data_IF_752877120113
#
_entry.id   IF_752877120113
#
_cell.length_a   1.000
_cell.length_b   1.000
_cell.length_c   1.000
_cell.angle_alpha   90.00
_cell.angle_beta   90.00
_cell.angle_gamma   90.00
#
_symmetry.space_group_name_H-M   'P 1'
#
loop_
_entity.id
_entity.type
_entity.pdbx_description
1 polymer ?
#
# COMPACT_ATOMS: atom_id res chain seq x y z
N UNK A 1 -8.22 1.01 -11.38
CA UNK A 1 -7.14 0.73 -9.72
C UNK A 1 -7.52 2.05 -8.51
N UNK A 2 -7.51 1.87 -7.45
CA UNK A 2 -7.84 3.03 -6.75
C UNK A 2 -6.32 2.47 -5.65
N UNK A 3 -6.14 3.64 -5.22
CA UNK A 3 -5.11 3.68 -3.99
C UNK A 3 -6.08 3.35 -2.43
N UNK A 4 -5.52 2.15 -2.14
CA UNK A 4 -5.99 1.53 -0.53
C UNK A 4 -4.77 1.85 0.30
N UNK A 5 -4.12 2.50 0.29
CA UNK A 5 -3.17 2.74 1.34
C UNK A 5 -2.09 3.52 1.26
N UNK A 6 -1.55 4.58 1.79
CA UNK A 6 -0.23 5.49 1.33
C UNK A 6 0.22 5.53 2.57
N UNK A 7 1.65 5.23 2.66
CA UNK A 7 2.76 5.08 3.76
C UNK A 7 4.28 5.30 3.42
N UNK A 8 4.63 5.56 4.16
CA UNK A 8 6.00 6.56 4.12
C UNK A 8 7.07 4.87 4.84
N UNK A 9 5.69 4.00 5.30
CA UNK A 9 6.77 3.10 6.54
C UNK A 9 6.75 1.85 5.40
N UNK A 10 8.26 1.41 4.34
CA UNK A 10 8.30 0.61 3.66
C UNK A 10 8.22 -0.61 4.25
N UNK A 11 8.46 -0.94 5.26
CA UNK A 11 8.66 -2.40 6.07
C UNK A 11 6.83 -2.58 6.11
N UNK A 12 5.60 -1.72 6.08
CA UNK A 12 4.63 -2.19 5.66
C UNK A 12 4.00 -3.04 4.61
N UNK A 13 4.85 -2.72 3.20
CA UNK A 13 4.73 -3.00 2.41
C UNK A 13 4.84 -4.54 1.74
N UNK A 14 5.71 -5.57 2.26
CA UNK A 14 5.38 -6.76 2.30
C UNK A 14 4.77 -7.49 3.06
N UNK A 15 4.46 -6.84 4.42
CA UNK A 15 2.98 -7.18 5.10
C UNK A 15 2.01 -7.19 4.23
N UNK A 16 1.63 -5.72 4.04
CA UNK A 16 -0.23 -5.97 3.40
C UNK A 16 0.06 -6.54 2.00
N UNK A 17 1.06 -7.07 1.21
CA UNK A 17 1.04 -7.29 0.02
C UNK A 17 0.60 -8.93 0.33
N UNK A 18 1.31 -9.41 1.53
CA UNK A 18 1.36 -10.30 2.06
C UNK A 18 -0.34 -10.78 1.85
N UNK A 19 -0.96 -10.19 3.24
CA UNK A 19 -2.71 -9.89 3.45
C UNK A 19 -3.12 -9.84 2.64
N UNK A 20 -3.22 -9.43 1.25
CA UNK A 20 -4.06 -9.22 0.12
C UNK A 20 -3.66 -10.28 -0.64
N UNK A 21 -2.63 -10.88 -1.04
CA UNK A 21 -2.48 -11.59 -1.69
C UNK A 21 -2.80 -13.65 -0.97
N UNK A 22 -3.05 -13.10 0.20
CA UNK A 22 -3.76 -14.34 1.01
C UNK A 22 -5.09 -14.46 0.71
N UNK A 23 -5.83 -13.55 0.14
CA UNK A 23 -7.07 -13.58 -0.12
C UNK A 23 -7.16 -13.56 -1.93
N UNK A 24 -6.44 -13.22 -2.57
CA UNK A 24 -6.30 -13.82 -4.10
C UNK A 24 -6.49 -12.36 -4.24
N UNK A 25 -6.24 -10.70 -3.54
CA UNK A 25 -5.98 -9.26 -4.02
C UNK A 25 -4.45 -9.51 -4.54
N UNK A 26 -4.69 -8.61 -6.07
CA UNK A 26 -3.38 -8.40 -6.22
C UNK A 26 -3.28 -6.77 -5.42
N UNK A 27 -2.35 -6.29 -5.22
CA UNK A 27 -1.96 -5.26 -5.03
C UNK A 27 -0.40 -4.60 -5.61
N UNK A 28 -0.93 -3.43 -6.35
CA UNK A 28 0.18 -2.89 -7.12
C UNK A 28 0.63 -1.68 -5.92
N UNK A 29 2.00 -1.64 -6.37
CA UNK A 29 2.72 -0.64 -5.60
C UNK A 29 3.55 0.42 -6.19
N UNK A 30 3.15 1.43 -5.68
CA UNK A 30 3.64 2.73 -6.97
C UNK A 30 4.77 3.76 -6.06
N UNK A 31 5.99 3.20 -5.68
CA UNK A 31 6.89 3.84 -5.18
C UNK A 31 7.49 5.00 -6.20
N UNK A 32 7.72 5.79 -5.74
CA UNK A 32 8.76 7.16 -6.13
C UNK A 32 9.87 7.43 -6.10
N UNK A 33 10.80 6.62 -5.57
CA UNK A 33 12.21 6.35 -4.97
C UNK A 33 13.24 6.92 -5.71
N UNK A 34 12.96 7.48 -6.91
CA UNK A 34 13.49 8.40 -7.77
C UNK A 34 14.13 9.82 -7.37
N UNK A 35 13.64 10.26 -6.42
CA UNK A 35 14.03 11.56 -5.79
C UNK A 35 15.10 11.73 -5.07
N UNK A 36 15.32 10.80 -4.65
CA UNK A 36 16.65 10.44 -3.80
C UNK A 36 17.55 11.67 -4.34
N UNK A 37 17.98 12.14 -5.27
CA UNK A 37 19.10 12.73 -5.46
C UNK A 37 19.03 13.81 -5.13
N UNK A 38 20.14 14.16 -5.41
CA UNK A 38 20.63 15.36 -4.44
C UNK A 38 20.37 15.49 -3.10
N UNK A 39 20.16 14.60 -2.08
CA UNK A 39 20.02 14.64 -0.80
C UNK A 39 18.91 15.35 -0.19
N UNK A 40 18.15 15.79 -1.32
CA UNK A 40 17.05 16.25 -0.61
C UNK A 40 15.84 14.73 0.18
N UNK A 41 15.69 15.18 1.08
CA UNK A 41 15.03 13.97 2.32
C UNK A 41 13.56 13.99 2.06
N UNK A 42 13.08 14.43 0.67
CA UNK A 42 11.78 14.25 1.14
C UNK A 42 11.00 12.73 1.01
N UNK A 43 10.57 11.94 1.63
CA UNK A 43 9.90 10.79 1.85
C UNK A 43 8.95 10.92 1.18
N UNK A 44 8.93 10.46 0.24
CA UNK A 44 7.50 10.62 -0.69
C UNK A 44 6.81 9.30 -0.34
N UNK A 45 5.56 9.46 -0.19
CA UNK A 45 5.00 8.44 0.47
C UNK A 45 4.59 7.37 -0.80
N UNK A 46 4.65 5.87 -0.01
CA UNK A 46 4.37 5.02 -1.31
C UNK A 46 2.60 4.60 -1.34
N UNK A 47 2.27 4.03 -2.69
CA UNK A 47 0.92 4.06 -2.56
C UNK A 47 0.93 2.47 -2.97
N UNK A 48 -0.40 1.96 -2.52
CA UNK A 48 -0.11 0.45 -2.72
C UNK A 48 -2.09 0.68 -3.06
N UNK A 49 -2.15 0.30 -4.54
CA UNK A 49 -3.00 0.06 -5.12
C UNK A 49 -3.68 -0.80 -5.30
N UNK A 50 -4.94 -1.11 -5.83
CA UNK A 50 -5.90 -2.65 -6.13
C UNK A 50 -6.86 -2.67 -7.12
N UNK A 51 -7.23 -3.27 -7.50
CA UNK A 51 -8.58 -2.86 -8.66
C UNK A 51 -9.31 -2.49 -7.99
N UNK A 52 -10.13 -1.81 -8.73
CA UNK A 52 -11.09 -1.00 -8.40
C UNK A 52 -12.19 -2.21 -7.97
N UNK A 53 -12.72 -3.36 -8.27
CA UNK A 53 -13.47 -4.14 -7.94
C UNK A 53 -12.97 -4.89 -6.88
N UNK A 54 -12.00 -5.11 -6.14
CA UNK A 54 -10.78 -5.26 -4.96
C UNK A 54 -10.94 -4.44 -4.08
N UNK A 55 -11.53 -3.34 -3.94
CA UNK A 55 -11.33 -2.21 -2.86
C UNK A 55 -12.28 -2.33 -1.97
N UNK A 56 -13.09 -2.64 -1.65
CA UNK A 56 -13.80 -3.09 -0.49
C UNK A 56 -13.40 -4.13 0.12
N UNK A 57 -13.14 -5.53 -0.25
CA UNK A 57 -12.61 -6.28 0.08
C UNK A 57 -11.28 -5.92 0.72
N UNK A 58 -10.48 -5.74 -0.14
CA UNK A 58 -9.06 -5.20 0.46
C UNK A 58 -9.09 -4.31 1.55
N UNK A 59 -10.04 -3.22 1.44
CA UNK A 59 -10.26 -2.24 2.57
C UNK A 59 -10.20 -2.91 4.02
N UNK A 60 -11.48 -3.73 4.04
CA UNK A 60 -11.86 -4.50 5.09
C UNK A 60 -10.70 -5.57 5.83
N UNK A 61 -9.76 -6.25 4.92
CA UNK A 61 -8.41 -7.13 5.16
C UNK A 61 -7.74 -6.30 6.44
N UNK A 62 -7.30 -4.67 5.34
CA UNK A 62 -6.14 -3.80 6.26
C UNK A 62 -6.86 -2.87 7.46
N UNK A 63 -8.34 -2.79 7.60
CA UNK A 63 -9.16 -2.82 8.47
C UNK A 63 -8.91 -4.24 9.97
N UNK A 64 -9.31 -5.00 9.18
CA UNK A 64 -9.09 -6.25 10.52
C UNK A 64 -8.01 -6.54 10.70
N UNK A 65 -6.78 -5.71 10.05
CA UNK A 65 -5.44 -5.97 10.75
C UNK A 65 -4.75 -5.16 11.52
N UNK A 66 -5.20 -4.18 11.31
CA UNK A 66 -5.05 -2.66 12.57
C UNK A 66 -4.10 -1.72 11.41
N UNK A 67 -4.32 -2.70 10.52
CA UNK A 67 -3.05 -1.11 9.42
C UNK A 67 -3.96 0.07 8.76
N UNK A 68 -5.21 -0.02 8.39
CA UNK A 68 -6.09 0.93 8.28
C UNK A 68 -7.18 1.14 9.58
N UNK A 69 -7.53 2.54 9.65
CA UNK A 69 -8.90 2.93 10.35
C UNK A 69 -9.94 2.60 9.87
N UNK A 70 -11.00 2.22 10.37
CA UNK A 70 -12.59 2.50 10.28
C UNK A 70 -12.58 4.38 9.55
#
# INVERSE_FOLDING_TARGET
MKVILQTSDITQIPFVKMLLSSQGIQAFVLDRNMSVLEGSINILPIRVMVLSNDYLPARNILIENGILAL
#
